data_IF_714978924741
#
_entry.id   IF_714978924741
#
_cell.length_a   1.000
_cell.length_b   1.000
_cell.length_c   1.000
_cell.angle_alpha   90.00
_cell.angle_beta   90.00
_cell.angle_gamma   90.00
#
_symmetry.space_group_name_H-M   'P 1'
#
loop_
_entity.id
_entity.type
_entity.pdbx_description
1 polymer ?
#
# COMPACT_ATOMS: atom_id res chain seq x y z
N UNK A 1 2.47 14.05 -19.37
CA UNK A 1 0.59 14.01 -19.14
C UNK A 1 0.68 12.41 -18.56
N UNK A 2 -0.22 12.55 -17.56
CA UNK A 2 -0.54 11.82 -16.61
C UNK A 2 -1.61 10.78 -17.60
N UNK A 3 -1.75 9.46 -17.26
CA UNK A 3 -2.84 8.64 -17.87
C UNK A 3 -3.25 7.80 -16.66
N UNK A 4 -4.64 7.05 -16.59
CA UNK A 4 -5.40 6.55 -15.87
C UNK A 4 -6.13 5.80 -15.95
N UNK A 5 -5.94 4.04 -16.02
CA UNK A 5 -6.98 2.74 -16.55
C UNK A 5 -7.29 2.31 -15.18
N UNK A 6 -8.50 1.83 -15.36
CA UNK A 6 -9.17 1.44 -13.88
C UNK A 6 -9.71 -0.74 -14.51
N UNK A 7 -9.55 -1.20 -13.73
CA UNK A 7 -10.56 -2.21 -13.77
C UNK A 7 -11.37 -2.82 -12.63
N UNK A 8 -12.62 -3.22 -12.82
CA UNK A 8 -13.60 -3.68 -12.01
C UNK A 8 -14.23 -4.76 -12.89
N UNK A 9 -13.60 -5.81 -11.64
CA UNK A 9 -14.14 -7.43 -12.34
C UNK A 9 -15.51 -7.42 -11.21
N UNK A 10 -16.48 -7.66 -12.25
CA UNK A 10 -17.71 -8.44 -12.19
C UNK A 10 -17.63 -9.64 -11.79
N UNK A 11 -16.65 -10.71 -12.49
CA UNK A 11 -16.49 -12.41 -11.90
C UNK A 11 -16.04 -12.42 -10.64
N UNK A 12 -16.14 -12.65 -9.86
CA UNK A 12 -15.34 -12.84 -8.72
C UNK A 12 -14.12 -14.42 -8.79
N UNK A 13 -14.31 -15.24 -10.03
CA UNK A 13 -13.48 -15.90 -10.39
C UNK A 13 -12.54 -15.92 -10.91
N UNK A 14 -12.40 -14.27 -11.55
CA UNK A 14 -10.49 -13.55 -12.09
C UNK A 14 -10.09 -12.58 -10.81
N UNK A 15 -11.04 -12.90 -9.78
CA UNK A 15 -9.97 -11.93 -8.56
C UNK A 15 -8.16 -12.47 -8.76
N UNK A 16 -8.01 -14.24 -8.48
CA UNK A 16 -7.01 -14.37 -8.88
C UNK A 16 -5.52 -13.77 -9.62
N UNK A 17 -6.40 -13.14 -11.14
CA UNK A 17 -5.77 -12.68 -12.17
C UNK A 17 -5.92 -10.89 -12.23
N UNK A 18 -6.52 -10.08 -11.03
CA UNK A 18 -6.34 -8.74 -10.96
C UNK A 18 -5.06 -8.11 -11.29
N UNK A 19 -4.51 -8.61 -11.05
CA UNK A 19 -3.12 -7.64 -11.03
C UNK A 19 -2.36 -8.21 -12.09
N UNK A 20 -2.63 -9.32 -13.04
CA UNK A 20 -2.29 -9.49 -14.13
C UNK A 20 -2.98 -8.67 -15.64
N UNK A 21 -4.31 -8.64 -15.07
CA UNK A 21 -4.93 -8.04 -16.24
C UNK A 21 -4.94 -6.83 -15.66
N UNK A 22 -4.94 -6.10 -14.68
CA UNK A 22 -4.31 -4.26 -15.01
C UNK A 22 -2.99 -3.78 -14.73
N UNK A 23 -1.73 -4.89 -14.59
CA UNK A 23 -0.65 -4.77 -14.85
C UNK A 23 -0.22 -4.45 -16.97
N UNK A 24 -1.32 -5.54 -17.56
CA UNK A 24 -1.22 -5.24 -19.07
C UNK A 24 -1.71 -3.65 -19.45
N UNK A 25 -2.84 -3.42 -18.81
CA UNK A 25 -3.50 -2.19 -18.30
C UNK A 25 -2.36 -0.84 -18.45
N UNK A 26 -1.62 -1.13 -17.27
CA UNK A 26 -0.95 0.10 -17.06
C UNK A 26 0.34 0.09 -17.84
N UNK A 27 0.70 -0.99 -18.27
CA UNK A 27 2.10 -1.24 -18.95
C UNK A 27 1.42 0.03 -20.39
N UNK A 28 0.18 -0.48 -21.29
CA UNK A 28 0.04 0.48 -22.18
C UNK A 28 0.12 1.97 -22.46
N UNK A 29 -0.05 2.14 -20.95
CA UNK A 29 0.16 3.62 -20.22
C UNK A 29 1.24 4.44 -20.02
N UNK A 30 2.53 3.48 -20.46
CA UNK A 30 3.43 4.04 -20.13
C UNK A 30 4.27 4.98 -21.04
N UNK A 31 4.08 5.23 -21.87
CA UNK A 31 4.31 6.60 -22.60
C UNK A 31 3.81 7.79 -22.45
N UNK A 32 2.41 7.93 -21.60
CA UNK A 32 1.73 8.71 -20.40
C UNK A 32 2.24 9.21 -19.04
N UNK A 33 3.13 8.42 -18.49
CA UNK A 33 3.34 8.73 -17.40
C UNK A 33 4.87 7.98 -17.26
N UNK A 34 6.01 8.53 -17.52
CA UNK A 34 7.44 7.30 -17.69
C UNK A 34 7.87 7.57 -16.10
N UNK A 35 7.34 8.75 -15.34
CA UNK A 35 8.19 9.15 -14.28
C UNK A 35 8.29 8.39 -12.71
N UNK A 36 6.87 7.95 -12.92
CA UNK A 36 6.43 7.28 -11.77
C UNK A 36 4.74 6.06 -12.09
N UNK A 37 4.77 5.29 -11.40
CA UNK A 37 3.13 4.33 -12.05
C UNK A 37 3.13 4.08 -9.97
N UNK A 38 1.29 4.17 -10.11
CA UNK A 38 0.71 3.33 -9.19
C UNK A 38 -0.66 2.39 -8.98
N UNK A 39 -0.58 1.87 -8.02
CA UNK A 39 -2.02 1.53 -7.93
C UNK A 39 -2.45 1.21 -6.90
N UNK A 40 -3.99 1.77 -7.20
CA UNK A 40 -5.04 1.99 -6.12
C UNK A 40 -5.87 0.53 -6.20
N UNK A 41 -5.72 -0.37 -4.85
CA UNK A 41 -6.91 -1.78 -4.80
C UNK A 41 -7.79 -0.86 -4.10
N UNK A 42 -9.02 -1.89 -4.56
CA UNK A 42 -9.93 -2.05 -3.52
C UNK A 42 -10.64 -3.30 -2.93
N UNK A 43 -10.45 -4.00 -1.57
CA UNK A 43 -11.20 -4.63 -1.03
C UNK A 43 -12.05 -5.01 -0.49
N UNK A 44 -12.87 -5.85 0.23
CA UNK A 44 -14.08 -5.83 0.63
C UNK A 44 -14.21 -4.70 2.00
N UNK A 45 -14.62 -4.07 2.48
CA UNK A 45 -14.41 -3.08 3.39
C UNK A 45 -14.89 -3.75 4.93
N UNK A 46 -13.79 -3.32 5.98
CA UNK A 46 -13.71 -3.78 7.04
C UNK A 46 -14.56 -3.01 7.89
N UNK A 47 -15.97 -3.26 8.85
CA UNK A 47 -16.53 -1.86 9.67
C UNK A 47 -15.56 -1.84 10.64
N UNK A 48 -14.46 -2.53 10.92
CA UNK A 48 -14.20 -1.95 12.50
C UNK A 48 -12.69 -1.75 12.72
N UNK A 49 -12.05 -2.25 11.04
CA UNK A 49 -10.76 -2.36 10.83
C UNK A 49 -10.58 -0.97 9.63
N UNK A 50 -9.28 -0.87 9.69
CA UNK A 50 -8.59 -0.06 8.75
C UNK A 50 -7.45 -1.15 8.08
N UNK A 51 -6.87 -0.43 7.11
CA UNK A 51 -5.67 -0.35 6.31
C UNK A 51 -4.71 0.99 6.94
N UNK A 52 -3.69 0.57 6.92
CA UNK A 52 -2.96 2.33 6.67
C UNK A 52 -1.66 1.52 5.80
N UNK A 53 -0.85 2.01 4.26
CA UNK A 53 -0.20 1.82 3.83
C UNK A 53 0.69 2.75 3.79
N UNK A 54 2.15 2.16 4.10
CA UNK A 54 3.06 3.29 4.45
C UNK A 54 3.97 2.41 3.21
N UNK A 55 5.06 3.61 2.51
CA UNK A 55 5.90 3.79 1.65
C UNK A 55 7.08 3.75 2.15
N UNK A 56 8.50 3.50 2.39
CA UNK A 56 9.46 3.47 2.61
C UNK A 56 10.79 3.21 1.83
N UNK A 57 11.46 4.41 1.08
CA UNK A 57 13.05 3.88 0.06
C UNK A 57 14.11 3.51 1.05
N UNK A 58 13.96 3.17 2.75
CA UNK A 58 14.71 2.87 3.05
C UNK A 58 13.89 1.88 4.42
N UNK A 59 13.27 0.64 3.12
CA UNK A 59 12.65 -0.52 3.47
C UNK A 59 12.87 -1.19 4.90
N UNK A 60 13.87 -1.60 4.61
CA UNK A 60 14.94 -2.68 5.84
C UNK A 60 14.85 -2.06 7.31
N UNK A 61 15.11 -0.87 7.45
CA UNK A 61 15.55 -0.31 8.66
C UNK A 61 14.37 0.22 8.87
N UNK A 62 13.22 0.67 8.53
CA UNK A 62 12.30 1.64 8.46
C UNK A 62 11.33 0.35 9.23
N UNK A 63 11.14 -0.69 8.49
CA UNK A 63 10.07 -1.64 9.00
C UNK A 63 10.91 -2.65 10.15
N UNK A 64 11.78 -2.87 10.18
CA UNK A 64 12.45 -3.45 11.27
C UNK A 64 12.02 -2.01 12.91
N UNK A 65 12.19 -0.80 12.79
CA UNK A 65 11.63 -0.14 13.38
C UNK A 65 10.32 -0.25 13.73
N UNK A 66 9.74 -0.07 12.73
CA UNK A 66 7.89 -0.47 12.69
C UNK A 66 7.40 -1.44 13.34
N UNK A 67 8.19 -2.70 13.37
CA UNK A 67 7.54 -3.74 14.06
C UNK A 67 7.71 -3.36 15.48
N UNK A 68 9.03 -2.76 15.71
CA UNK A 68 9.73 -2.97 17.26
C UNK A 68 8.70 -1.82 18.08
N UNK A 69 8.25 -0.89 17.13
CA UNK A 69 7.55 0.65 18.16
C UNK A 69 6.44 -0.17 18.05
N UNK A 70 5.31 -0.80 17.07
CA UNK A 70 4.30 -1.23 17.36
C UNK A 70 4.50 -2.19 18.34
N UNK A 71 5.09 -3.09 18.99
CA UNK A 71 4.86 -4.46 19.57
C UNK A 71 5.27 -3.85 20.64
N UNK A 72 6.26 -2.59 21.11
CA UNK A 72 6.08 -2.22 22.43
C UNK A 72 5.52 -1.17 22.73
N UNK A 73 4.52 -0.47 21.49
CA UNK A 73 3.75 0.45 22.47
C UNK A 73 2.17 0.65 22.11
N UNK A 74 1.86 -0.65 21.51
CA UNK A 74 0.51 -1.76 21.53
C UNK A 74 0.66 -3.15 22.07
N UNK A 75 0.07 -2.92 23.27
CA UNK A 75 -0.21 -4.55 23.72
C UNK A 75 -0.93 -5.65 22.86
N UNK A 76 -0.74 -5.82 21.50
CA UNK A 76 -1.52 -6.52 20.70
C UNK A 76 -0.42 -6.60 19.29
N UNK A 77 -0.13 -7.95 18.78
CA UNK A 77 0.52 -8.17 17.75
C UNK A 77 -0.33 -7.48 16.55
N UNK A 78 -0.23 -6.47 15.57
CA UNK A 78 -0.72 -6.39 14.47
C UNK A 78 -0.69 -7.26 13.36
N UNK A 79 -1.69 -7.25 12.18
CA UNK A 79 -1.58 -7.87 11.27
C UNK A 79 -0.82 -7.18 9.83
N UNK A 80 0.52 -7.07 9.89
CA UNK A 80 1.91 -5.88 9.03
C UNK A 80 1.97 -7.23 8.29
N UNK A 81 1.77 -6.54 6.67
CA UNK A 81 2.28 -7.46 5.16
C UNK A 81 3.24 -6.55 5.02
N UNK A 82 4.45 -6.99 4.04
CA UNK A 82 5.46 -6.25 3.53
C UNK A 82 5.31 -6.42 2.41
N UNK A 83 5.32 -5.17 0.98
CA UNK A 83 5.62 -5.35 -0.02
C UNK A 83 6.66 -4.76 -0.78
N UNK A 84 7.66 -5.34 -0.59
CA UNK A 84 9.02 -4.66 -1.05
C UNK A 84 9.50 -3.15 -0.45
N UNK A 85 8.80 -2.09 -1.08
CA UNK A 85 9.30 -0.95 -0.49
C UNK A 85 7.97 -0.25 0.43
N UNK A 86 6.92 -0.96 0.11
CA UNK A 86 5.38 -1.26 1.10
C UNK A 86 5.13 -1.92 2.37
N UNK A 87 4.27 -1.44 3.15
CA UNK A 87 3.94 -2.28 4.37
C UNK A 87 2.72 -1.64 4.40
N UNK A 88 1.72 -2.87 4.48
CA UNK A 88 0.26 -2.65 4.85
C UNK A 88 0.23 -3.09 6.40
N UNK A 89 -0.60 -1.89 7.54
CA UNK A 89 -0.97 -2.37 8.21
C UNK A 89 -2.40 -1.95 8.72
N UNK A 90 -2.67 -3.86 9.20
CA UNK A 90 -4.08 -3.78 9.58
C UNK A 90 -4.32 -3.41 11.04
N UNK A 91 -5.29 -2.55 11.19
CA UNK A 91 -5.76 -2.52 13.13
C UNK A 91 -6.88 -1.94 13.07
N UNK A 92 -7.89 -1.83 14.49
CA UNK A 92 -8.98 -0.99 14.49
C UNK A 92 -8.84 -0.25 14.86
N UNK A 93 -10.07 0.80 14.22
CA UNK A 93 -10.13 2.21 13.78
C UNK A 93 -10.04 2.97 14.88
N UNK A 94 -9.94 2.85 16.21
CA UNK A 94 -9.35 3.47 17.46
C UNK A 94 -7.95 3.64 17.15
N UNK A 95 -7.50 3.16 16.57
CA UNK A 95 -6.11 2.54 17.00
C UNK A 95 -5.29 3.24 16.00
N UNK A 96 -5.90 3.34 14.73
CA UNK A 96 -5.54 4.17 13.50
C UNK A 96 -4.32 5.49 13.66
N UNK A 97 -5.31 6.43 14.43
CA UNK A 97 -4.66 7.64 14.68
C UNK A 97 -3.76 7.75 15.39
N UNK A 98 -3.68 6.81 16.24
CA UNK A 98 -2.29 6.44 17.60
C UNK A 98 -1.14 5.96 16.39
N UNK A 99 -1.27 5.18 15.49
CA UNK A 99 0.02 4.50 14.88
C UNK A 99 0.02 5.46 13.47
N UNK A 100 -0.57 6.77 13.13
CA UNK A 100 -0.10 7.49 12.55
C UNK A 100 0.67 8.20 13.21
N UNK A 101 0.63 8.85 14.47
CA UNK A 101 1.60 9.45 15.28
C UNK A 101 2.73 8.87 15.46
N UNK A 102 2.91 7.47 15.78
CA UNK A 102 4.17 6.65 15.96
C UNK A 102 4.92 6.39 14.48
N UNK A 103 4.47 6.69 13.46
CA UNK A 103 4.97 6.58 12.15
C UNK A 103 5.73 7.59 12.21
N UNK A 104 5.20 8.97 12.23
CA UNK A 104 5.30 10.35 11.98
C UNK A 104 6.60 10.24 12.85
N UNK A 105 6.89 9.96 13.74
CA UNK A 105 7.32 10.14 15.32
C UNK A 105 8.46 9.75 14.62
N UNK A 106 8.70 8.38 14.93
CA UNK A 106 9.65 7.02 14.84
C UNK A 106 10.47 6.77 13.33
N UNK A 107 9.68 7.28 11.97
CA UNK A 107 9.91 6.67 11.09
C UNK A 107 9.27 7.76 9.74
N UNK A 108 10.19 9.28 10.50
CA UNK A 108 9.84 10.23 9.43
C UNK A 108 10.08 10.42 7.92
N UNK A 109 10.78 8.91 7.68
CA UNK A 109 10.98 9.08 6.20
C UNK A 109 10.48 8.18 5.48
N UNK A 110 9.15 7.38 6.34
CA UNK A 110 8.74 6.78 5.14
C UNK A 110 7.28 7.68 5.67
N UNK A 111 6.24 7.36 4.39
CA UNK A 111 5.11 8.22 3.39
C UNK A 111 3.82 7.35 3.80
N UNK A 112 2.76 7.72 4.11
CA UNK A 112 1.36 7.41 4.22
C UNK A 112 1.07 7.69 3.08
N UNK A 113 0.67 6.24 2.12
CA UNK A 113 0.32 6.20 1.16
C UNK A 113 -1.44 6.28 1.11
N UNK A 114 -1.92 5.62 1.89
CA UNK A 114 -3.84 5.44 1.92
C UNK A 114 -3.53 5.05 3.38
N UNK A 115 -5.11 5.18 3.84
CA UNK A 115 -5.93 5.17 5.00
C UNK A 115 -6.97 4.61 4.49
N UNK A 116 -7.64 3.49 5.04
CA UNK A 116 -9.13 3.21 4.90
C UNK A 116 -9.44 1.64 5.26
N UNK A 117 -10.87 1.18 5.06
CA UNK A 117 -11.27 -0.07 5.28
C UNK A 117 -11.02 -0.70 4.50
N UNK A 118 -11.00 -0.38 3.05
CA UNK A 118 -10.85 -0.99 1.69
C UNK A 118 -9.76 -0.88 1.06
N UNK A 119 -9.33 0.19 1.02
CA UNK A 119 -8.44 0.91 0.32
C UNK A 119 -6.85 0.64 0.32
N UNK A 120 -5.75 0.47 -0.19
CA UNK A 120 -4.54 0.02 -0.43
C UNK A 120 -3.91 0.91 -1.61
N UNK A 121 -3.05 1.87 -1.50
CA UNK A 121 -2.02 2.41 -2.65
C UNK A 121 -0.84 2.04 -2.31
N UNK A 122 -0.34 2.04 -3.77
CA UNK A 122 1.05 1.12 -3.84
C UNK A 122 2.14 2.48 -4.92
N UNK A 123 2.58 2.89 -4.81
CA UNK A 123 3.27 4.09 -5.80
C UNK A 123 4.78 4.22 -5.26
N UNK A 124 5.80 3.86 -6.72
CA UNK A 124 6.62 4.28 -7.24
C UNK A 124 7.24 4.87 -8.32
N UNK A 125 7.97 5.64 -7.84
CA UNK A 125 9.28 5.88 -9.10
C UNK A 125 9.61 5.35 -9.88
N UNK A 126 9.35 5.93 -11.19
CA UNK A 126 9.89 4.65 -12.60
C UNK A 126 9.15 4.47 -13.33
N UNK A 127 9.24 3.49 -14.56
CA UNK A 127 8.33 3.33 -15.75
C UNK A 127 7.03 2.41 -15.22
N UNK A 128 5.67 2.23 -15.76
CA UNK A 128 4.81 0.98 -15.18
C UNK A 128 5.36 -0.18 -14.75
N UNK A 129 6.15 -0.88 -16.15
CA UNK A 129 6.98 -1.90 -16.22
C UNK A 129 7.78 -2.30 -14.77
N UNK A 130 8.39 -1.20 -14.49
CA UNK A 130 9.24 -1.17 -13.69
C UNK A 130 8.58 -1.90 -11.75
N UNK A 131 7.73 -0.67 -12.01
CA UNK A 131 6.51 -1.13 -10.65
C UNK A 131 5.75 -2.49 -10.65
N UNK A 132 5.16 -2.52 -11.79
CA UNK A 132 4.78 -3.69 -11.67
C UNK A 132 5.57 -5.32 -11.54
N UNK A 133 6.63 -4.97 -11.58
CA UNK A 133 7.61 -6.36 -11.37
C UNK A 133 7.89 -6.38 -9.89
N UNK A 134 7.78 -5.38 -8.97
CA UNK A 134 8.20 -5.22 -7.79
C UNK A 134 6.56 -5.82 -7.11
#
# INVERSE_FOLDING_TARGET
MCGIVGLFLKDHSLQNQLGQLLSQMLITMSDRGPDSAGVAIYGEPANTESKITIQSDKQNNDFETLESILREKLDERLDISFKDTHAVIRANNTKIKFILELIENYIPTARVMSVGSSIEIYKETGMPSSVIDR
#
